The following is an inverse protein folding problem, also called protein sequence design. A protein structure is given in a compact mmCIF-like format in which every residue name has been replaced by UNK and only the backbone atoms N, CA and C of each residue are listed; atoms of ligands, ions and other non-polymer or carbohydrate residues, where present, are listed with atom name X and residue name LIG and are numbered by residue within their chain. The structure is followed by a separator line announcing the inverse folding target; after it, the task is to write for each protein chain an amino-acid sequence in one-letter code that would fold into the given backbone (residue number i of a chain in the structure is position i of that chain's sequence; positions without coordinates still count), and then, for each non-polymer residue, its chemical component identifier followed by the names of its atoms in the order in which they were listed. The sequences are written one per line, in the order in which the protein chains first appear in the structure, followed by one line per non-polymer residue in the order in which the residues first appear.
data_IF_789688432129
#
_entry.id   IF_789688432129
#
_cell.length_a   1.000
_cell.length_b   1.000
_cell.length_c   1.000
_cell.angle_alpha   90.00
_cell.angle_beta   90.00
_cell.angle_gamma   90.00
#
_symmetry.space_group_name_H-M   'P 1'
#
loop_
_entity.id
_entity.type
_entity.pdbx_description
1 polymer ?
#
# COMPACT_ATOMS: atom_id res chain seq x y z
N UNK A 1 8.03 12.69 -11.01
CA UNK A 1 8.00 12.44 -9.62
C UNK A 1 7.61 10.73 -9.69
N UNK A 2 7.82 9.86 -8.65
CA UNK A 2 7.01 8.34 -8.61
C UNK A 2 6.69 9.20 -7.00
N UNK A 3 5.18 8.25 -7.00
CA UNK A 3 4.01 8.30 -6.10
C UNK A 3 4.08 6.51 -5.44
N UNK A 4 4.22 6.22 -4.29
CA UNK A 4 3.26 5.11 -3.63
C UNK A 4 2.34 5.68 -2.60
N UNK A 5 0.98 5.00 -3.34
CA UNK A 5 -0.02 4.99 -2.21
C UNK A 5 -0.71 3.63 -2.12
N UNK A 6 -0.50 3.65 -0.40
CA UNK A 6 -1.01 1.99 0.04
C UNK A 6 -2.04 2.54 0.93
N UNK A 7 -2.72 1.20 0.53
CA UNK A 7 -4.09 1.39 2.03
C UNK A 7 -3.77 -0.29 2.37
N UNK A 8 -4.44 -0.22 3.60
CA UNK A 8 -4.62 -1.61 4.61
C UNK A 8 -5.98 -2.10 5.01
N UNK A 9 -6.63 -3.07 4.88
CA UNK A 9 -7.65 -3.22 5.90
C UNK A 9 -7.10 -4.45 6.41
N UNK A 10 -8.11 -5.03 7.57
CA UNK A 10 -7.82 -6.11 8.74
C UNK A 10 -7.14 -7.22 8.41
N UNK A 11 -7.10 -7.56 6.87
CA UNK A 11 -6.95 -9.19 6.47
C UNK A 11 -5.67 -8.94 5.58
N UNK A 12 -5.03 -7.68 5.12
CA UNK A 12 -4.23 -7.64 4.11
C UNK A 12 -4.27 -5.81 3.68
N UNK A 13 -2.71 -5.71 2.75
CA UNK A 13 -2.51 -4.66 2.33
C UNK A 13 -2.81 -4.40 0.67
N UNK A 14 -2.89 -3.23 -0.01
CA UNK A 14 -2.67 -2.72 -1.48
C UNK A 14 -1.82 -1.76 -1.73
N UNK A 15 -1.30 -1.61 -2.95
CA UNK A 15 -0.89 -0.14 -2.79
C UNK A 15 -0.66 -0.32 -4.59
N UNK A 16 -0.36 0.56 -5.12
CA UNK A 16 -0.37 1.30 -6.82
C UNK A 16 1.26 2.25 -6.24
N UNK A 17 1.57 2.09 -7.94
CA UNK A 17 2.93 3.18 -8.31
C UNK A 17 2.77 3.85 -9.11
N UNK A 18 2.66 4.76 -9.15
CA UNK A 18 2.26 5.63 -10.16
C UNK A 18 3.70 6.97 -10.26
N UNK A 19 3.24 7.71 -11.54
CA UNK A 19 4.47 8.68 -12.07
C UNK A 19 3.88 9.85 -13.02
N UNK A 20 4.15 10.84 -12.03
CA UNK A 20 2.83 11.93 -12.82
C UNK A 20 3.29 13.19 -11.69
N UNK A 21 2.76 14.43 -12.13
CA UNK A 21 3.10 15.61 -11.12
C UNK A 21 2.66 15.79 -10.05
N UNK A 22 0.92 14.92 -10.12
CA UNK A 22 0.27 14.70 -8.91
C UNK A 22 0.17 13.19 -8.75
N UNK A 23 -0.54 12.46 -7.67
CA UNK A 23 -0.74 11.62 -7.15
C UNK A 23 -1.85 11.21 -7.85
N UNK A 24 -3.13 12.17 -8.36
CA UNK A 24 -4.52 11.77 -8.32
C UNK A 24 -4.23 11.96 -10.17
N UNK A 25 -3.04 11.97 -10.60
CA UNK A 25 -3.60 12.50 -12.12
C UNK A 25 -1.78 11.56 -12.46
N UNK A 26 -1.69 10.76 -11.72
CA UNK A 26 -0.23 10.18 -12.47
C UNK A 26 -1.23 8.60 -13.14
N UNK A 27 0.05 8.24 -13.83
CA UNK A 27 -0.36 7.28 -14.55
C UNK A 27 0.31 6.24 -13.76
N UNK A 28 -0.67 4.90 -13.32
CA UNK A 28 -0.12 3.52 -12.61
C UNK A 28 0.82 2.94 -13.70
N UNK A 29 1.66 2.43 -12.55
CA UNK A 29 2.60 1.54 -13.39
C UNK A 29 2.36 0.58 -12.98
N UNK A 30 2.18 0.01 -11.91
CA UNK A 30 1.68 -1.07 -11.36
C UNK A 30 0.63 -1.21 -10.03
N UNK A 31 -0.11 -2.10 -9.58
CA UNK A 31 -0.79 -2.47 -8.61
C UNK A 31 0.05 -3.38 -7.66
N UNK A 32 0.27 -3.58 -6.41
CA UNK A 32 0.85 -4.44 -5.59
C UNK A 32 -0.84 -5.01 -4.75
N UNK A 33 -0.67 -6.08 -4.21
CA UNK A 33 -1.48 -6.20 -3.04
C UNK A 33 -1.13 -7.63 -2.42
N UNK A 34 -0.85 -7.77 -0.65
CA UNK A 34 -0.65 -8.93 -0.11
C UNK A 34 -1.52 -8.91 1.24
N UNK A 35 -1.69 -10.15 1.63
CA UNK A 35 -2.07 -10.53 2.30
C UNK A 35 -1.77 -11.10 3.52
N UNK A 36 -1.94 -10.26 4.35
CA UNK A 36 -1.25 -10.15 6.53
C UNK A 36 -1.44 -11.70 6.52
N UNK A 37 -0.09 -12.35 7.50
CA UNK A 37 0.11 -13.19 8.42
C UNK A 37 -0.72 -12.83 9.59
N UNK A 38 -1.48 -13.84 10.30
CA UNK A 38 -1.55 -13.33 11.70
C UNK A 38 -1.03 -12.84 12.51
N UNK A 39 0.48 -12.63 12.40
CA UNK A 39 0.74 -11.98 12.85
C UNK A 39 1.01 -10.39 12.71
N UNK A 40 1.08 -9.94 11.93
CA UNK A 40 0.46 -8.48 10.74
C UNK A 40 -0.64 -8.08 11.00
N UNK A 41 -1.85 -9.03 11.17
CA UNK A 41 -3.31 -9.17 11.56
C UNK A 41 -3.54 -8.00 13.38
N UNK A 42 -2.29 -8.09 13.59
CA UNK A 42 -2.71 -8.23 15.38
C UNK A 42 -1.92 -6.28 15.59
N UNK A 43 -1.38 -5.94 14.47
CA UNK A 43 -0.97 -4.39 14.50
C UNK A 43 -2.24 -3.49 14.23
N UNK A 44 -2.31 -2.45 15.36
CA UNK A 44 -2.98 -1.28 14.47
C UNK A 44 -2.72 -1.10 13.33
N UNK A 45 -4.31 -0.39 12.77
CA UNK A 45 -4.60 -0.08 11.20
C UNK A 45 -3.18 1.04 10.62
N UNK A 46 -2.85 1.79 11.22
CA UNK A 46 -1.65 2.65 11.15
C UNK A 46 -0.58 2.09 10.72
N UNK A 47 0.14 1.30 11.36
CA UNK A 47 0.87 0.48 11.12
C UNK A 47 1.07 -0.54 10.08
N UNK A 48 0.00 -1.26 9.75
CA UNK A 48 -0.76 -2.13 8.71
C UNK A 48 -0.74 -1.38 7.96
N UNK A 49 -0.75 0.15 7.13
CA UNK A 49 -0.57 0.74 6.01
C UNK A 49 0.60 0.67 6.19
N UNK A 50 1.79 1.18 6.56
CA UNK A 50 3.46 0.72 6.40
C UNK A 50 3.77 -0.50 6.01
N UNK A 51 3.32 -1.77 6.72
CA UNK A 51 3.72 -2.84 6.11
C UNK A 51 3.70 -2.86 4.60
N UNK A 52 2.70 -2.18 4.12
CA UNK A 52 2.11 -2.05 2.43
C UNK A 52 3.37 -1.71 1.79
N UNK A 53 4.17 -1.10 2.67
CA UNK A 53 5.43 -0.41 1.91
C UNK A 53 6.72 -1.54 1.63
N UNK A 54 6.54 -2.23 2.92
CA UNK A 54 8.08 -3.25 3.15
C UNK A 54 7.75 -4.31 2.72
N UNK A 55 6.54 -5.01 2.88
CA UNK A 55 6.04 -6.30 2.19
C UNK A 55 6.83 -6.54 0.63
#
# INVERSE_FOLDING_TARGET
PIWLVTDACLTGASGYICQGADFKSANVIAFWSGKFNPAQQNYPVHEQELLAIIE
#
